data_IF_270181507250
#
_entry.id   IF_270181507250
#
_cell.length_a   1.000
_cell.length_b   1.000
_cell.length_c   1.000
_cell.angle_alpha   90.00
_cell.angle_beta   90.00
_cell.angle_gamma   90.00
#
_symmetry.space_group_name_H-M   'P 1'
#
loop_
_entity.id
_entity.type
_entity.pdbx_description
1 polymer ?
#
# COMPACT_ATOMS: atom_id res chain seq x y z
N UNK A 1 15.49 10.90 -6.53
CA UNK A 1 15.65 11.85 -5.79
C UNK A 1 16.80 11.67 -4.44
N UNK A 2 16.62 12.66 -4.05
CA UNK A 2 17.60 12.27 -2.81
C UNK A 2 17.06 11.24 -1.63
N UNK A 3 15.71 11.57 -1.40
CA UNK A 3 15.23 11.16 -0.72
C UNK A 3 14.98 9.51 -0.87
N UNK A 4 15.12 9.01 -1.24
CA UNK A 4 15.06 7.45 -2.08
C UNK A 4 16.32 6.75 -1.74
N UNK A 5 17.60 7.95 -1.34
CA UNK A 5 19.14 7.52 -1.04
C UNK A 5 18.80 7.41 0.48
N UNK A 6 18.43 8.36 1.21
CA UNK A 6 17.72 7.98 2.53
C UNK A 6 17.63 6.56 2.94
N UNK A 7 16.44 5.83 2.63
CA UNK A 7 15.66 5.15 2.76
C UNK A 7 16.53 3.69 2.21
N UNK A 8 17.60 3.95 1.13
CA UNK A 8 18.34 2.82 0.55
C UNK A 8 19.96 2.90 1.88
N UNK A 9 19.63 3.88 2.32
CA UNK A 9 20.60 3.79 3.38
C UNK A 9 20.32 2.96 4.66
N UNK A 10 19.26 1.95 4.87
CA UNK A 10 19.04 0.87 5.62
C UNK A 10 20.23 0.00 5.95
N UNK A 11 20.32 -0.30 7.56
CA UNK A 11 20.88 -0.90 7.88
C UNK A 11 22.32 -0.57 8.78
N UNK A 12 21.72 0.40 9.04
CA UNK A 12 22.16 1.54 10.28
C UNK A 12 21.42 1.45 11.12
N UNK A 13 21.32 2.61 11.85
CA UNK A 13 20.21 3.80 12.30
C UNK A 13 19.71 4.56 11.33
N UNK A 14 17.79 4.10 10.99
CA UNK A 14 17.25 5.63 11.06
C UNK A 14 16.67 6.31 11.59
N UNK A 15 16.49 7.75 11.20
CA UNK A 15 16.17 8.74 12.15
C UNK A 15 15.08 9.38 10.98
N UNK A 16 13.99 9.77 12.03
CA UNK A 16 12.27 10.25 11.64
C UNK A 16 13.22 11.55 11.49
N UNK A 17 13.67 12.07 10.24
CA UNK A 17 13.90 13.62 9.84
C UNK A 17 12.79 13.66 9.10
N UNK A 18 12.86 15.00 8.49
CA UNK A 18 11.85 15.66 7.81
C UNK A 18 11.35 14.42 6.50
N UNK A 19 13.19 14.17 5.97
CA UNK A 19 13.44 13.62 4.51
C UNK A 19 12.07 11.82 4.65
N UNK A 20 12.49 11.92 5.92
CA UNK A 20 11.61 10.13 5.69
C UNK A 20 9.92 10.73 5.97
N UNK A 21 10.07 11.53 6.63
CA UNK A 21 8.56 12.10 6.95
C UNK A 21 7.97 12.66 5.42
N UNK A 22 8.38 13.31 4.55
CA UNK A 22 7.94 13.59 3.19
C UNK A 22 7.87 12.59 2.44
N UNK A 23 8.74 11.50 2.59
CA UNK A 23 8.73 10.62 1.74
C UNK A 23 7.31 9.89 2.06
N UNK A 24 7.18 9.36 3.20
CA UNK A 24 5.92 8.60 3.74
C UNK A 24 4.80 9.59 3.01
N UNK A 25 4.54 10.46 3.39
CA UNK A 25 3.21 11.55 3.22
C UNK A 25 3.39 11.14 1.30
N UNK A 26 4.34 11.49 0.61
CA UNK A 26 4.24 11.20 -0.60
C UNK A 26 3.43 9.71 -1.07
N UNK A 27 3.92 9.20 -0.46
CA UNK A 27 3.51 7.79 -0.68
C UNK A 27 2.34 7.44 0.14
N UNK A 28 1.71 8.33 0.25
CA UNK A 28 0.33 8.34 1.03
C UNK A 28 -0.37 9.25 -0.08
N UNK A 29 0.31 9.57 -0.53
CA UNK A 29 -0.55 10.55 -1.39
C UNK A 29 -0.79 9.64 -2.90
N UNK A 30 0.18 9.01 -3.43
CA UNK A 30 0.30 8.16 -4.28
C UNK A 30 -0.64 7.13 -4.05
N UNK A 31 -0.92 6.65 -2.76
CA UNK A 31 -1.95 5.63 -2.58
C UNK A 31 -3.33 6.51 -2.83
N UNK A 32 -3.38 7.23 -2.12
CA UNK A 32 -4.76 8.04 -2.63
C UNK A 32 -5.13 8.26 -4.26
N UNK A 33 -4.01 8.72 -4.53
CA UNK A 33 -3.95 8.86 -6.41
C UNK A 33 -4.60 7.48 -6.99
N UNK A 34 -4.00 6.53 -6.99
CA UNK A 34 -4.25 5.08 -7.12
C UNK A 34 -5.48 4.49 -6.85
N UNK A 35 -6.10 4.98 -5.70
CA UNK A 35 -7.79 4.54 -4.90
C UNK A 35 -8.33 5.63 -5.59
N UNK A 36 -8.34 6.86 -6.22
CA UNK A 36 -9.23 7.81 -7.24
C UNK A 36 -9.23 7.24 -8.62
N UNK A 37 -8.07 6.55 -9.01
CA UNK A 37 -8.11 5.65 -10.17
C UNK A 37 -8.63 4.83 -10.73
N UNK A 38 -8.73 3.70 -9.58
CA UNK A 38 -9.25 2.47 -9.10
C UNK A 38 -10.79 2.94 -9.45
N UNK A 39 -11.08 3.60 -8.43
CA UNK A 39 -12.49 4.04 -8.49
C UNK A 39 -13.51 5.08 -10.05
N UNK A 40 -12.27 5.69 -10.22
CA UNK A 40 -12.77 5.86 -11.94
C UNK A 40 -12.63 5.34 -13.19
N UNK A 41 -12.33 4.02 -13.40
CA UNK A 41 -11.73 2.64 -14.02
C UNK A 41 -13.18 1.71 -13.45
N UNK A 42 -13.38 1.53 -12.18
CA UNK A 42 -14.36 1.43 -11.73
C UNK A 42 -16.19 1.23 -12.62
N UNK A 43 -16.30 2.57 -12.34
CA UNK A 43 -17.30 3.48 -12.95
C UNK A 43 -17.24 3.77 -15.06
N UNK A 44 -16.23 3.73 -15.43
CA UNK A 44 -15.64 3.29 -16.80
C UNK A 44 -15.88 1.73 -16.81
N UNK A 45 -15.86 0.76 -16.45
CA UNK A 45 -16.06 -0.65 -16.34
C UNK A 45 -14.74 -1.43 -16.95
N UNK A 46 -13.34 -0.78 -16.25
CA UNK A 46 -12.51 -1.56 -16.91
C UNK A 46 -12.24 -1.70 -15.75
N UNK A 47 -12.41 -3.15 -15.43
CA UNK A 47 -12.17 -3.61 -13.85
C UNK A 47 -11.46 -4.09 -13.92
N UNK A 48 -10.76 -4.78 -14.45
CA UNK A 48 -9.48 -5.86 -14.99
C UNK A 48 -8.22 -4.49 -14.03
N UNK A 49 -8.38 -3.41 -15.13
CA UNK A 49 -6.91 -2.29 -14.27
C UNK A 49 -7.91 -1.40 -13.33
N UNK A 50 -9.03 -1.61 -12.74
CA UNK A 50 -9.28 -0.78 -11.53
C UNK A 50 -8.87 -1.69 -10.53
N UNK A 51 -9.08 -2.90 -10.01
CA UNK A 51 -8.52 -3.94 -9.68
C UNK A 51 -6.44 -4.22 -9.34
N UNK A 52 -5.97 -3.59 -10.72
CA UNK A 52 -4.68 -3.11 -10.79
C UNK A 52 -4.21 -2.05 -9.42
N UNK A 53 -5.06 -0.97 -9.97
CA UNK A 53 -5.07 0.28 -9.25
C UNK A 53 -5.08 0.19 -7.66
N UNK A 54 -6.79 -0.65 -7.59
CA UNK A 54 -7.08 -1.00 -6.38
C UNK A 54 -5.47 -1.58 -5.03
N UNK A 55 -4.69 -2.37 -6.23
CA UNK A 55 -3.43 -3.41 -5.68
C UNK A 55 -2.44 -1.94 -5.16
N UNK A 56 -2.22 -1.15 -5.85
CA UNK A 56 -1.10 0.11 -5.97
C UNK A 56 -1.09 0.41 -5.14
N UNK A 57 -2.78 1.07 -4.86
CA UNK A 57 -3.16 2.20 -3.62
C UNK A 57 -2.78 1.71 -2.40
N UNK A 58 -3.12 0.31 -2.38
CA UNK A 58 -3.17 -0.71 -1.28
C UNK A 58 -1.58 -0.55 -0.72
N UNK A 59 -0.52 -1.11 -1.73
CA UNK A 59 1.07 -1.22 -1.84
C UNK A 59 1.64 0.10 -1.72
N UNK A 60 1.14 1.62 -2.30
CA UNK A 60 1.91 2.31 -1.48
C UNK A 60 1.57 3.01 -0.16
N UNK A 61 0.20 2.51 0.54
CA UNK A 61 -0.02 2.85 1.57
C UNK A 61 0.63 2.03 2.57
N UNK A 62 1.03 0.71 2.25
CA UNK A 62 2.13 -0.16 3.22
C UNK A 62 4.14 0.82 2.86
N UNK A 63 3.72 1.18 2.01
CA UNK A 63 5.00 1.70 1.52
C UNK A 63 5.59 2.83 2.29
N UNK A 64 4.36 3.33 2.70
CA UNK A 64 3.98 4.73 3.22
C UNK A 64 4.26 4.37 4.83
N UNK A 65 3.53 3.27 5.25
CA UNK A 65 4.34 2.76 6.86
C UNK A 65 5.66 2.70 6.79
N UNK A 66 5.81 2.19 5.80
CA UNK A 66 7.53 1.09 5.81
C UNK A 66 8.65 2.17 5.64
N UNK A 67 8.60 3.42 5.01
CA UNK A 67 9.18 4.60 4.98
C UNK A 67 9.66 5.07 6.22
N UNK A 68 8.61 4.96 6.87
CA UNK A 68 9.44 5.96 8.58
C UNK A 68 9.84 5.05 9.12
N UNK A 69 10.04 3.40 8.87
CA UNK A 69 10.89 2.50 9.91
C UNK A 69 12.10 2.34 8.27
N UNK A 70 12.72 3.28 7.93
CA UNK A 70 13.20 3.00 6.98
C UNK A 70 13.51 1.82 6.30
N UNK A 71 12.23 1.00 6.03
CA UNK A 71 12.61 -0.14 5.34
C UNK A 71 12.18 -0.44 3.76
N UNK A 72 12.71 -0.78 3.06
CA UNK A 72 12.60 -1.33 1.68
C UNK A 72 12.71 -2.46 1.12
N UNK A 73 12.45 -2.51 -0.09
CA UNK A 73 12.75 -3.80 -0.61
C UNK A 73 12.05 -3.64 -2.35
N UNK A 74 13.37 -4.18 -2.82
CA UNK A 74 12.66 -4.08 -4.52
C UNK A 74 11.83 -5.50 -4.64
N UNK A 75 11.40 -6.60 -3.95
CA UNK A 75 10.17 -7.02 -4.00
C UNK A 75 8.82 -6.69 -3.07
N UNK A 76 8.36 -6.97 -3.53
CA UNK A 76 6.41 -6.56 -3.01
C UNK A 76 6.40 -7.30 -1.79
N UNK A 77 6.73 -8.95 -2.35
CA UNK A 77 6.66 -9.46 -1.15
C UNK A 77 7.18 -9.29 0.14
N UNK A 78 8.18 -8.57 0.25
CA UNK A 78 9.54 -8.14 1.18
C UNK A 78 8.73 -7.15 1.99
N UNK A 79 7.94 -6.04 0.70
CA UNK A 79 7.17 -5.13 1.83
C UNK A 79 6.39 -5.72 2.26
N UNK A 80 5.33 -6.51 2.13
CA UNK A 80 4.41 -7.07 2.75
C UNK A 80 4.51 -8.11 4.05
N UNK A 81 5.94 -9.09 3.98
CA UNK A 81 6.32 -9.52 4.83
C UNK A 81 6.93 -9.07 6.20
N UNK A 82 7.63 -7.76 5.60
CA UNK A 82 8.06 -6.96 6.91
C UNK A 82 6.56 -5.91 7.30
N UNK A 83 5.85 -5.97 7.10
CA UNK A 83 4.47 -5.50 7.41
C UNK A 83 3.48 -6.42 8.18
N UNK A 84 3.61 -7.38 7.75
CA UNK A 84 2.65 -8.41 8.59
C UNK A 84 3.64 -8.95 9.98
N UNK A 85 5.11 -8.67 10.27
CA UNK A 85 6.23 -8.78 11.40
C UNK A 85 5.44 -7.99 12.03
N UNK A 86 5.87 -6.83 11.62
CA UNK A 86 5.83 -5.62 12.50
C UNK A 86 4.87 -4.56 12.70
N UNK A 87 3.82 -4.95 12.18
CA UNK A 87 2.26 -4.24 12.46
C UNK A 87 1.43 -5.07 12.31
N UNK A 88 0.92 -6.45 11.98
CA UNK A 88 0.48 -7.27 12.04
C UNK A 88 0.31 -8.53 13.55
N UNK A 89 1.41 -8.46 13.30
CA UNK A 89 2.14 -9.56 14.49
C UNK A 89 1.63 -8.70 15.35
N UNK A 90 2.24 -7.59 15.54
CA UNK A 90 2.36 -6.60 17.09
C UNK A 90 1.13 -6.09 17.10
N UNK A 91 0.23 -6.16 16.83
CA UNK A 91 -1.22 -6.55 16.77
C UNK A 91 -1.20 -4.32 16.18
N UNK A 92 -0.77 -3.68 15.71
CA UNK A 92 -0.62 -2.40 15.41
C UNK A 92 -1.87 -2.34 14.51
N UNK A 93 -2.19 -3.16 13.88
CA UNK A 93 -3.12 -3.32 12.96
C UNK A 93 -3.97 -4.74 12.81
N UNK A 94 -5.36 -4.96 12.55
CA UNK A 94 -6.09 -6.22 12.73
C UNK A 94 -5.53 -6.90 12.05
N UNK A 95 -5.37 -8.46 11.92
CA UNK A 95 -5.67 -9.18 11.25
C UNK A 95 -6.09 -9.62 9.65
N UNK A 96 -7.41 -8.89 9.84
CA UNK A 96 -8.17 -8.59 8.60
C UNK A 96 -7.77 -7.64 7.28
N UNK A 97 -6.43 -6.80 7.66
CA UNK A 97 -5.95 -6.19 7.16
C UNK A 97 -4.94 -6.92 6.11
N UNK A 98 -4.25 -7.77 6.54
CA UNK A 98 -3.58 -8.84 6.71
C UNK A 98 -3.69 -10.09 5.40
N UNK A 99 -5.36 -10.27 5.38
CA UNK A 99 -5.79 -11.09 4.33
C UNK A 99 -6.21 -10.17 3.37
N UNK A 100 -6.45 -8.73 3.39
CA UNK A 100 -7.04 -8.25 2.20
C UNK A 100 -5.79 -7.84 1.62
N UNK A 101 -4.54 -7.89 2.37
CA UNK A 101 -3.28 -7.68 1.51
C UNK A 101 -3.09 -8.58 0.44
N UNK A 102 -3.24 -9.92 0.86
CA UNK A 102 -3.05 -11.29 0.54
C UNK A 102 -3.73 -11.24 -0.94
N UNK A 103 -5.28 -11.01 -0.75
CA UNK A 103 -6.04 -11.20 -1.73
C UNK A 103 -5.81 -10.09 -2.33
N UNK A 104 -5.61 -9.10 -2.22
CA UNK A 104 -5.47 -8.12 -3.66
C UNK A 104 -4.21 -8.16 -4.86
N UNK A 105 -2.64 -8.45 -3.76
CA UNK A 105 -1.92 -9.48 -4.62
C UNK A 105 -1.90 -10.37 -5.35
N UNK A 106 -2.44 -11.52 -4.79
CA UNK A 106 -3.04 -12.60 -5.29
C UNK A 106 -3.68 -12.21 -7.05
N UNK A 107 -5.25 -11.51 -6.45
CA UNK A 107 -5.56 -11.02 -7.42
C UNK A 107 -5.41 -10.63 -8.53
N UNK A 108 -4.85 -9.31 -8.29
CA UNK A 108 -3.64 -8.63 -9.35
C UNK A 108 -3.00 -8.96 -9.97
N UNK A 109 -1.93 -10.07 -9.78
CA UNK A 109 -0.95 -11.02 -10.04
C UNK A 109 -1.84 -12.06 -11.14
N UNK A 110 -3.20 -12.47 -10.58
CA UNK A 110 -3.33 -12.96 -11.49
C UNK A 110 -4.33 -12.41 -12.84
N UNK A 111 -4.81 -11.21 -12.75
CA UNK A 111 -5.28 -11.06 -13.40
C UNK A 111 -4.49 -9.75 -14.71
N UNK A 112 -3.00 -9.43 -14.18
CA UNK A 112 -2.00 -8.97 -14.89
C UNK A 112 -1.33 -10.26 -15.45
N UNK A 113 -1.42 -11.17 -15.03
CA UNK A 113 -0.63 -12.83 -15.98
C UNK A 113 -1.24 -13.72 -16.31
N UNK A 114 -2.89 -14.12 -15.87
CA UNK A 114 -3.23 -15.06 -16.60
C UNK A 114 -3.90 -14.53 -17.81
N UNK A 115 -4.68 -14.75 -18.80
CA UNK A 115 -4.39 -14.53 -20.45
C UNK A 115 -6.19 -14.37 -20.54
N UNK A 116 -6.88 -15.36 -19.51
CA UNK A 116 -8.11 -15.66 -19.68
C UNK A 116 -9.23 -14.95 -18.31
N UNK A 117 -8.24 -14.29 -17.93
CA UNK A 117 -8.67 -14.05 -16.56
C UNK A 117 -10.07 -12.91 -16.64
N UNK A 118 -10.74 -13.17 -15.91
CA UNK A 118 -11.82 -12.39 -16.63
C UNK A 118 -12.03 -11.83 -14.65
N UNK A 119 -12.38 -10.70 -14.64
CA UNK A 119 -12.78 -9.96 -13.68
C UNK A 119 -13.78 -9.33 -13.35
N UNK A 120 -15.12 -9.34 -12.60
CA UNK A 120 -16.03 -9.07 -12.53
C UNK A 120 -16.27 -7.74 -12.15
N UNK A 121 -17.47 -7.47 -11.94
CA UNK A 121 -17.82 -5.86 -11.37
C UNK A 121 -17.44 -6.30 -9.73
N UNK A 122 -18.06 -7.18 -9.22
CA UNK A 122 -17.97 -7.21 -8.19
C UNK A 122 -16.50 -7.71 -7.31
N UNK A 123 -15.59 -7.83 -7.94
CA UNK A 123 -14.38 -8.43 -7.88
C UNK A 123 -14.24 -6.97 -7.70
N UNK A 124 -13.97 -6.16 -8.65
CA UNK A 124 -13.62 -4.69 -8.71
C UNK A 124 -13.61 -3.97 -7.51
N UNK A 125 -15.12 -3.99 -7.57
CA UNK A 125 -15.79 -3.27 -6.53
C UNK A 125 -15.64 -3.89 -5.31
N UNK A 126 -15.24 -4.66 -4.79
CA UNK A 126 -14.83 -5.06 -3.57
C UNK A 126 -13.49 -4.99 -2.55
N UNK A 127 -12.38 -4.90 -4.48
CA UNK A 127 -11.32 -4.43 -3.80
C UNK A 127 -10.92 -3.19 -4.20
N UNK A 128 -11.71 -2.09 -4.43
CA UNK A 128 -11.94 -0.88 -4.57
C UNK A 128 -12.23 -0.25 -3.24
N UNK A 129 -13.09 -0.65 -2.58
CA UNK A 129 -13.75 -0.67 -1.53
C UNK A 129 -12.25 -1.33 0.22
N UNK A 130 -12.40 -2.24 -0.20
CA UNK A 130 -11.22 -3.01 0.71
C UNK A 130 -9.60 -1.92 0.64
N UNK A 131 -9.28 -1.55 -0.67
CA UNK A 131 -8.49 -0.33 -0.62
C UNK A 131 -8.47 1.07 -0.09
N UNK A 132 -9.85 1.42 -0.25
CA UNK A 132 -10.29 2.55 0.67
C UNK A 132 -10.56 2.74 1.86
N UNK A 133 -10.68 1.13 2.64
CA UNK A 133 -10.94 0.88 4.11
C UNK A 133 -9.46 0.58 4.62
N UNK A 134 -7.98 0.09 3.64
CA UNK A 134 -6.87 0.35 4.02
C UNK A 134 -6.60 1.31 4.31
N UNK A 135 -6.56 2.33 3.18
CA UNK A 135 -5.94 3.60 3.18
C UNK A 135 -6.66 4.37 4.76
N UNK A 136 -8.52 4.53 4.99
CA UNK A 136 -8.63 5.48 5.98
C UNK A 136 -8.23 4.37 7.18
N UNK A 137 -7.77 3.50 7.33
CA UNK A 137 -6.92 2.51 8.62
C UNK A 137 -6.17 3.27 9.45
N UNK A 138 -5.30 3.36 8.09
CA UNK A 138 -3.93 3.82 8.28
C UNK A 138 -3.35 5.00 8.24
N UNK A 139 -4.35 6.09 7.55
CA UNK A 139 -4.74 7.47 7.86
C UNK A 139 -3.78 8.18 9.59
N UNK A 140 -4.97 7.75 9.90
CA UNK A 140 -4.94 8.14 11.88
C UNK A 140 -3.23 7.66 12.34
N UNK A 141 -2.67 6.51 12.08
CA UNK A 141 -1.57 6.01 12.54
C UNK A 141 -0.39 6.68 11.62
N UNK A 142 -0.58 7.14 10.13
CA UNK A 142 0.23 7.74 9.92
C UNK A 142 0.45 9.46 10.30
N UNK A 143 -0.57 9.78 10.10
CA UNK A 143 -0.77 11.25 10.90
C UNK A 143 -0.22 11.44 11.80
N UNK A 144 -0.35 10.49 13.15
CA UNK A 144 0.33 10.71 14.13
C UNK A 144 1.81 10.07 14.44
N UNK A 145 2.17 9.61 13.57
CA UNK A 145 3.56 9.15 13.26
C UNK A 145 4.20 10.51 12.81
N UNK A 146 3.60 11.45 11.73
CA UNK A 146 4.29 12.20 11.11
C UNK A 146 4.70 13.26 11.94
N UNK A 147 4.02 13.51 13.04
CA UNK A 147 4.03 14.37 14.06
C UNK A 147 5.41 14.59 14.61
N UNK A 148 5.74 13.34 14.86
CA UNK A 148 7.03 12.87 15.49
C UNK A 148 8.34 13.38 15.03
N UNK A 149 9.29 14.45 15.64
CA UNK A 149 9.87 15.15 15.52
C UNK A 149 11.83 13.78 16.20
#
# INVERSE_FOLDING_TARGET
GGVLIMIAAVGGDCFMDGSVIELSKYRYECACSNLKDAELLLREKSFKSSVNRSYYAIFHALRAITALDCFDSSKHSGVIAYFNRNYIKEGIFDKSVSKMLDTAFRLREKADYEDFMIVSIEMAREQAEKAKFILDTFKPYLEERWKVQ
#
